data_IF_416037665217
#
_entry.id   IF_416037665217
#
_cell.length_a   1.000
_cell.length_b   1.000
_cell.length_c   1.000
_cell.angle_alpha   90.00
_cell.angle_beta   90.00
_cell.angle_gamma   90.00
#
_symmetry.space_group_name_H-M   'P 1'
#
loop_
_entity.id
_entity.type
_entity.pdbx_description
1 polymer ?
#
# COMPACT_ATOMS: atom_id res chain seq x y z
N UNK A 1 32.43 -15.89 -24.55
CA UNK A 1 31.89 -15.07 -23.67
C UNK A 1 30.32 -14.85 -23.37
N UNK A 2 30.26 -14.84 -22.12
CA UNK A 2 29.15 -14.78 -21.23
C UNK A 2 28.31 -13.78 -21.07
N UNK A 3 26.92 -13.83 -21.76
CA UNK A 3 26.47 -12.62 -21.59
C UNK A 3 26.34 -11.73 -20.27
N UNK A 4 27.09 -10.37 -20.67
CA UNK A 4 26.50 -9.49 -19.70
C UNK A 4 25.25 -9.35 -19.10
N UNK A 5 24.93 -10.14 -18.15
CA UNK A 5 23.58 -9.80 -17.72
C UNK A 5 23.22 -8.35 -17.13
N UNK A 6 22.56 -7.45 -17.95
CA UNK A 6 22.33 -6.31 -17.71
C UNK A 6 21.79 -6.39 -16.10
N UNK A 7 21.75 -5.36 -15.68
CA UNK A 7 20.86 -5.04 -14.09
C UNK A 7 19.31 -5.00 -14.38
N UNK A 8 18.66 -5.44 -13.53
CA UNK A 8 17.40 -5.10 -13.68
C UNK A 8 16.93 -3.96 -13.50
N UNK A 9 16.08 -2.80 -14.36
CA UNK A 9 15.99 -1.55 -14.43
C UNK A 9 14.42 -1.80 -13.46
N UNK A 10 14.20 -0.58 -12.91
CA UNK A 10 13.25 -0.59 -11.91
C UNK A 10 12.34 0.74 -12.61
N UNK A 11 10.63 0.56 -13.06
CA UNK A 11 10.26 1.78 -12.46
C UNK A 11 9.84 2.06 -11.11
N UNK A 12 9.55 3.36 -10.69
CA UNK A 12 8.85 3.52 -9.32
C UNK A 12 8.43 5.13 -9.46
N UNK A 13 6.82 4.66 -9.40
CA UNK A 13 6.09 5.81 -9.56
C UNK A 13 5.31 6.46 -8.31
N UNK A 14 4.62 7.72 -7.78
CA UNK A 14 3.81 7.69 -7.03
C UNK A 14 3.51 9.29 -7.20
N UNK A 15 1.93 9.19 -6.74
CA UNK A 15 1.09 10.05 -7.27
C UNK A 15 0.13 10.45 -5.85
N UNK A 16 -0.15 11.67 -5.54
CA UNK A 16 -0.84 11.87 -4.34
C UNK A 16 -1.76 12.94 -4.23
N UNK A 17 -2.86 12.72 -4.55
CA UNK A 17 -3.71 14.06 -4.40
C UNK A 17 -4.93 14.38 -3.44
N UNK A 18 -4.66 15.38 -2.78
CA UNK A 18 -6.10 15.92 -2.02
C UNK A 18 -7.31 15.45 -2.18
N UNK A 19 -7.71 15.69 -3.62
CA UNK A 19 -9.11 15.78 -4.29
C UNK A 19 -10.20 16.96 -3.57
N UNK A 20 -11.24 16.49 -3.40
CA UNK A 20 -11.55 17.43 -2.52
C UNK A 20 -12.20 17.93 -0.98
N UNK A 21 -11.06 17.51 -0.39
CA UNK A 21 -11.39 17.07 0.74
C UNK A 21 -10.45 18.68 1.58
N UNK A 22 -10.52 18.80 2.15
CA UNK A 22 -9.89 19.86 2.98
C UNK A 22 -8.20 19.49 3.33
N UNK A 23 -8.48 18.59 3.95
CA UNK A 23 -6.91 17.63 3.89
C UNK A 23 -6.56 16.58 3.38
N UNK A 24 -5.29 16.47 3.54
CA UNK A 24 -5.05 14.95 2.67
C UNK A 24 -4.05 13.96 3.65
N UNK A 25 -5.46 12.55 4.40
CA UNK A 25 -5.47 12.49 5.27
C UNK A 25 -4.33 10.89 4.88
N UNK A 26 -4.30 10.59 3.37
CA UNK A 26 -3.76 9.51 2.40
C UNK A 26 -1.85 10.02 2.98
N UNK A 27 -1.32 9.16 3.15
CA UNK A 27 0.25 9.27 3.01
C UNK A 27 1.15 7.74 2.25
N UNK A 28 1.61 8.18 1.76
CA UNK A 28 2.37 7.17 1.07
C UNK A 28 4.13 7.14 1.26
N UNK A 29 5.01 6.11 0.85
CA UNK A 29 6.49 6.20 0.82
C UNK A 29 7.16 5.55 -0.22
N UNK A 30 7.78 5.80 -1.05
CA UNK A 30 9.12 4.72 -1.73
C UNK A 30 10.19 4.94 -1.23
N UNK A 31 10.61 4.31 -0.82
CA UNK A 31 12.18 3.90 -0.27
C UNK A 31 12.85 3.07 -1.07
N UNK A 32 14.08 3.57 -1.57
CA UNK A 32 14.84 2.60 -2.47
C UNK A 32 16.24 2.39 -2.08
N UNK A 33 16.29 1.63 -1.50
CA UNK A 33 18.27 1.09 -0.55
C UNK A 33 19.26 0.14 -1.90
N UNK A 34 20.04 0.35 -2.00
CA UNK A 34 21.06 -0.21 -2.61
C UNK A 34 21.81 -0.76 -1.61
N UNK A 35 21.97 -1.76 -1.62
CA UNK A 35 22.87 -2.61 -0.97
C UNK A 35 23.91 -3.60 -1.87
N UNK A 36 24.53 -4.03 -0.96
CA UNK A 36 25.89 -4.90 -1.60
C UNK A 36 25.24 -6.01 -2.45
N UNK A 37 24.04 -6.72 -2.50
CA UNK A 37 23.57 -7.87 -2.85
C UNK A 37 22.43 -7.19 -3.60
N UNK A 38 22.28 -6.05 -3.68
CA UNK A 38 21.09 -5.32 -4.77
C UNK A 38 20.39 -4.25 -4.31
N UNK A 39 19.25 -4.27 -4.79
CA UNK A 39 17.86 -3.17 -4.68
C UNK A 39 16.96 -3.59 -3.37
N UNK A 40 16.63 -2.90 -2.37
CA UNK A 40 15.75 -3.22 -1.71
C UNK A 40 14.71 -1.69 -1.99
N UNK A 41 13.41 -2.31 -2.30
CA UNK A 41 12.18 -0.98 -1.75
C UNK A 41 11.41 -1.59 -0.58
N UNK A 42 10.86 -0.20 -0.50
CA UNK A 42 9.51 -0.42 0.12
C UNK A 42 8.60 0.42 -0.53
N UNK A 43 7.49 0.31 -0.62
CA UNK A 43 6.30 1.09 -1.20
C UNK A 43 5.38 0.84 -0.27
N UNK A 44 4.73 1.90 0.17
CA UNK A 44 3.03 2.01 1.32
C UNK A 44 2.57 2.95 0.77
N UNK A 45 1.54 2.85 1.15
CA UNK A 45 -0.14 3.64 1.17
C UNK A 45 -1.08 3.00 2.13
N UNK A 46 -1.16 4.38 2.89
CA UNK A 46 -1.81 4.38 4.36
C UNK A 46 -3.16 5.56 3.77
N UNK A 47 -4.62 5.27 4.10
CA UNK A 47 -5.54 6.21 4.34
C UNK A 47 -6.09 6.57 5.56
N UNK A 48 -5.98 7.56 6.41
CA UNK A 48 -5.85 8.54 8.00
C UNK A 48 -7.43 7.93 8.02
N UNK A 49 -7.91 7.99 9.46
CA UNK A 49 -9.37 8.20 9.71
C UNK A 49 -8.74 8.59 10.94
N UNK A 50 -10.12 9.27 11.50
CA UNK A 50 -10.59 9.96 12.99
C UNK A 50 -10.57 11.33 12.97
N UNK A 51 -11.12 12.30 11.39
CA UNK A 51 -11.27 13.27 11.33
C UNK A 51 -10.50 14.73 11.75
N UNK A 52 -10.70 15.54 11.12
CA UNK A 52 -9.69 16.71 11.41
C UNK A 52 -8.22 16.32 10.96
N UNK A 53 -7.14 16.50 12.12
CA UNK A 53 -5.87 16.02 11.74
C UNK A 53 -5.05 14.76 12.21
N UNK A 54 -6.23 14.00 13.16
CA UNK A 54 -6.30 12.70 13.37
C UNK A 54 -5.57 11.31 12.00
N UNK A 55 -5.76 11.36 11.44
CA UNK A 55 -6.25 10.66 10.31
C UNK A 55 -4.71 10.39 9.73
N UNK A 56 -4.35 11.93 9.31
CA UNK A 56 -3.44 12.37 8.41
C UNK A 56 -1.83 11.74 9.84
N UNK A 57 -2.03 12.13 11.10
CA UNK A 57 -1.01 11.88 12.26
C UNK A 57 -0.54 10.19 12.18
N UNK A 58 -2.13 9.58 11.59
CA UNK A 58 -2.42 7.98 11.83
C UNK A 58 -1.48 7.58 10.74
N UNK A 59 -1.59 7.86 9.22
CA UNK A 59 -1.41 7.42 8.47
C UNK A 59 0.19 8.11 8.29
N UNK A 60 0.92 8.45 8.33
CA UNK A 60 2.06 9.26 8.65
C UNK A 60 3.18 8.72 9.41
N UNK A 61 2.52 8.50 10.78
CA UNK A 61 2.94 7.04 11.80
C UNK A 61 3.20 6.10 10.85
N UNK A 62 2.11 5.53 10.68
CA UNK A 62 2.16 4.07 10.49
C UNK A 62 3.44 3.92 9.32
N UNK A 63 3.19 4.75 8.35
CA UNK A 63 4.40 4.51 7.48
C UNK A 63 5.93 4.96 8.23
N UNK A 64 5.95 5.88 8.57
CA UNK A 64 7.23 6.19 9.55
C UNK A 64 7.87 4.89 9.88
N UNK A 65 7.09 4.71 10.60
CA UNK A 65 7.58 3.18 11.21
C UNK A 65 8.54 2.37 10.11
N UNK A 66 7.04 1.71 9.45
CA UNK A 66 7.64 1.03 8.44
C UNK A 66 8.94 1.38 7.71
N UNK A 67 8.89 2.72 7.32
CA UNK A 67 10.17 3.17 6.52
C UNK A 67 11.35 3.26 7.24
N UNK A 68 11.65 3.21 9.07
CA UNK A 68 12.05 2.71 10.25
C UNK A 68 12.75 1.39 9.59
N UNK A 69 11.90 0.83 9.73
CA UNK A 69 12.63 -0.81 10.13
C UNK A 69 12.64 -1.58 8.50
N UNK A 70 12.50 -0.94 7.35
CA UNK A 70 13.10 -0.96 6.30
C UNK A 70 14.89 -0.28 6.03
N UNK A 71 14.76 0.50 6.55
CA UNK A 71 16.36 0.93 7.01
C UNK A 71 17.13 0.28 7.91
N UNK A 72 16.81 0.01 8.90
CA UNK A 72 17.00 -0.72 10.01
C UNK A 72 17.52 -2.41 9.55
N UNK A 73 16.41 -2.73 8.45
CA UNK A 73 17.26 -4.37 7.99
C UNK A 73 18.13 -3.83 6.81
N UNK A 74 17.94 -2.43 6.02
CA UNK A 74 19.07 -2.44 4.96
C UNK A 74 20.68 -2.32 5.57
N UNK A 75 20.40 -1.81 7.01
CA UNK A 75 21.86 -1.64 7.57
C UNK A 75 22.24 -2.96 8.14
N UNK A 76 21.64 -3.64 8.90
CA UNK A 76 21.45 -5.09 9.29
C UNK A 76 22.37 -5.92 7.96
N UNK A 77 21.73 -5.62 7.07
CA UNK A 77 22.47 -6.30 5.63
C UNK A 77 23.95 -5.85 5.21
N UNK A 78 23.92 -4.80 5.70
CA UNK A 78 25.43 -4.15 5.08
C UNK A 78 26.36 -4.06 6.11
N UNK A 79 26.12 -4.54 7.27
CA UNK A 79 26.98 -5.29 7.97
C UNK A 79 27.43 -6.17 8.21
N UNK A 80 26.81 -7.26 7.14
CA UNK A 80 27.23 -8.58 6.65
C UNK A 80 26.30 -9.44 8.11
N UNK A 81 25.36 -9.39 8.54
CA UNK A 81 24.29 -10.06 9.23
C UNK A 81 23.20 -10.78 8.33
N UNK A 82 23.22 -12.16 9.06
CA UNK A 82 22.44 -12.96 8.10
C UNK A 82 21.31 -12.65 7.14
N UNK A 83 21.08 -12.70 6.68
CA UNK A 83 19.29 -11.83 6.08
C UNK A 83 18.27 -13.05 6.83
N UNK A 84 17.32 -11.78 7.08
CA UNK A 84 15.97 -12.71 7.81
C UNK A 84 15.11 -12.32 6.67
N UNK A 85 14.08 -13.31 6.72
CA UNK A 85 13.05 -13.83 5.24
C UNK A 85 11.96 -12.60 5.24
N UNK A 86 11.90 -11.62 4.31
CA UNK A 86 11.06 -9.88 4.06
C UNK A 86 9.83 -10.43 4.71
N UNK A 87 8.71 -11.49 4.92
CA UNK A 87 7.64 -11.71 5.07
C UNK A 87 7.63 -11.19 6.81
N UNK A 88 8.79 -12.25 7.46
CA UNK A 88 9.45 -11.25 9.03
C UNK A 88 9.51 -10.38 9.11
N UNK A 89 10.42 -9.69 8.61
CA UNK A 89 11.05 -8.23 8.22
C UNK A 89 9.24 -7.45 8.17
N UNK A 90 8.40 -7.07 7.53
CA UNK A 90 7.04 -7.05 7.33
C UNK A 90 6.17 -7.12 8.51
N UNK A 91 6.16 -8.47 9.33
CA UNK A 91 5.67 -8.83 10.15
C UNK A 91 5.74 -8.28 11.12
N UNK A 92 7.19 -7.84 11.58
CA UNK A 92 7.58 -6.37 12.51
C UNK A 92 7.45 -5.51 12.54
N UNK A 93 7.77 -4.97 10.66
CA UNK A 93 7.29 -3.63 10.62
C UNK A 93 5.75 -3.17 10.81
N UNK A 94 4.93 -3.84 10.36
CA UNK A 94 3.59 -3.92 10.99
C UNK A 94 3.00 -3.81 12.41
N UNK A 95 3.65 -4.65 13.23
CA UNK A 95 3.46 -4.53 14.61
C UNK A 95 4.14 -3.48 15.18
N UNK A 96 5.32 -3.08 15.18
CA UNK A 96 5.42 -1.39 14.86
C UNK A 96 4.84 -0.49 14.98
N UNK A 97 4.28 -0.60 13.45
CA UNK A 97 3.19 0.08 13.01
C UNK A 97 2.47 0.50 13.66
N UNK A 98 1.35 -0.77 14.34
CA UNK A 98 0.67 -0.65 15.30
C UNK A 98 0.39 -0.32 16.54
N UNK A 99 1.53 -0.37 17.23
CA UNK A 99 2.18 0.27 18.66
C UNK A 99 2.53 1.70 17.99
N UNK A 100 2.45 1.76 17.36
CA UNK A 100 3.23 3.33 17.46
C UNK A 100 1.65 4.18 17.24
N UNK A 101 0.91 3.98 16.48
CA UNK A 101 -0.65 4.33 15.71
C UNK A 101 -1.19 4.10 17.42
N UNK A 102 -1.34 3.16 18.25
CA UNK A 102 -1.95 3.15 19.72
C UNK A 102 -1.04 4.20 20.39
N UNK A 103 0.17 4.14 20.61
CA UNK A 103 0.76 5.22 21.80
C UNK A 103 -0.20 6.98 21.40
N UNK A 104 0.00 6.72 20.03
CA UNK A 104 -0.07 8.28 19.67
C UNK A 104 -2.11 8.30 19.48
N UNK A 105 -2.89 7.77 19.84
CA UNK A 105 -4.41 7.49 19.74
C UNK A 105 -4.11 8.49 21.41
N UNK A 106 -3.09 7.75 21.98
CA UNK A 106 -3.60 8.36 23.37
C UNK A 106 -3.59 9.78 23.63
N UNK A 107 -2.64 9.92 22.92
CA UNK A 107 -2.54 11.45 22.98
C UNK A 107 -3.61 12.66 22.84
N UNK A 108 -3.97 13.95 23.80
CA UNK A 108 -4.97 14.78 23.55
C UNK A 108 -5.36 15.08 22.13
N UNK A 109 -6.77 14.49 21.70
CA UNK A 109 -7.11 15.32 20.19
C UNK A 109 -7.28 14.90 19.33
N UNK A 110 -6.26 13.10 19.73
CA UNK A 110 -6.45 12.06 19.12
C UNK A 110 -6.80 10.59 18.90
N UNK A 111 -7.59 10.39 19.99
CA UNK A 111 -8.37 9.22 20.39
C UNK A 111 -9.41 8.92 18.94
N UNK A 112 -9.18 7.49 18.65
CA UNK A 112 -9.94 6.93 17.99
C UNK A 112 -9.58 7.33 16.50
N UNK A 113 -7.74 7.75 16.20
CA UNK A 113 -7.26 7.74 14.81
C UNK A 113 -7.14 6.17 14.67
N UNK A 114 -7.27 6.00 13.29
CA UNK A 114 -6.83 4.84 12.48
C UNK A 114 -5.93 5.19 11.28
N UNK A 115 -5.72 3.84 10.73
CA UNK A 115 -5.30 4.25 9.14
C UNK A 115 -5.12 2.30 8.52
N UNK A 116 -5.71 2.73 7.07
CA UNK A 116 -5.09 1.84 6.51
C UNK A 116 -3.86 1.69 6.27
N UNK A 117 -2.92 0.22 6.00
CA UNK A 117 -1.67 0.11 5.47
C UNK A 117 -1.65 -1.09 4.25
N UNK A 118 -1.29 -0.51 3.29
CA UNK A 118 -1.32 -1.47 2.47
C UNK A 118 0.35 -1.53 2.03
N UNK A 119 1.25 -2.16 2.13
CA UNK A 119 3.02 -1.84 1.74
C UNK A 119 3.83 -3.23 1.45
N UNK A 120 4.44 -3.21 0.04
CA UNK A 120 5.31 -3.83 -0.49
C UNK A 120 7.17 -3.75 0.26
N UNK A 121 7.60 -5.05 0.55
CA UNK A 121 9.32 -4.74 1.24
C UNK A 121 9.23 -5.59 -0.41
N UNK A 122 10.17 -5.42 -1.23
CA UNK A 122 11.01 -6.00 -2.86
C UNK A 122 12.38 -6.31 -2.59
N UNK A 123 12.50 -7.19 -2.40
CA UNK A 123 14.27 -7.15 -2.35
C UNK A 123 14.62 -8.08 -4.09
N UNK A 124 15.48 -7.19 -5.16
CA UNK A 124 15.46 -7.80 -6.21
C UNK A 124 16.61 -8.85 -6.42
N UNK A 125 17.76 -9.17 -5.36
CA UNK A 125 18.47 -10.32 -5.86
C UNK A 125 18.02 -11.59 -5.22
N UNK A 126 16.67 -11.44 -4.75
CA UNK A 126 15.27 -12.63 -4.11
C UNK A 126 14.41 -12.63 -5.13
N UNK A 127 14.49 -11.73 -6.41
CA UNK A 127 12.90 -11.63 -6.75
C UNK A 127 11.82 -12.23 -6.74
N UNK A 128 11.60 -11.75 -5.10
CA UNK A 128 10.67 -11.37 -4.02
C UNK A 128 9.95 -10.46 -3.45
N UNK A 129 9.00 -10.40 -2.87
CA UNK A 129 8.81 -9.65 -1.99
C UNK A 129 7.42 -9.68 -0.72
N UNK A 130 7.59 -8.84 0.45
CA UNK A 130 6.47 -9.62 1.22
C UNK A 130 5.75 -8.35 1.36
N UNK A 131 4.14 -8.74 0.77
CA UNK A 131 3.38 -7.35 1.25
C UNK A 131 2.32 -7.78 2.52
N UNK A 132 2.43 -6.96 3.31
CA UNK A 132 1.70 -6.36 4.38
C UNK A 132 0.31 -5.71 4.18
N UNK A 133 -0.67 -5.99 4.69
CA UNK A 133 -1.79 -5.47 4.25
C UNK A 133 -2.95 -5.31 5.60
N UNK A 134 -3.51 -4.53 5.84
CA UNK A 134 -4.98 -4.16 7.10
C UNK A 134 -5.72 -2.99 6.63
N UNK A 135 -6.91 -3.26 6.78
CA UNK A 135 -7.88 -2.04 5.87
C UNK A 135 -8.55 -2.28 4.35
N UNK A 136 -8.88 -1.53 3.63
CA UNK A 136 -9.35 -1.51 2.60
C UNK A 136 -9.06 -0.67 1.13
N UNK A 137 -7.42 -0.22 1.78
CA UNK A 137 -6.29 0.23 0.64
C UNK A 137 -6.26 -1.10 -0.49
N UNK A 138 -5.86 -1.16 -1.44
CA UNK A 138 -5.52 -2.31 -2.30
C UNK A 138 -4.32 -2.42 -3.07
N UNK A 139 -3.84 -3.70 -3.04
CA UNK A 139 -2.71 -4.31 -4.15
C UNK A 139 -3.08 -5.18 -4.65
N UNK A 140 -2.29 -4.73 -6.32
CA UNK A 140 -2.40 -5.31 -7.67
C UNK A 140 -1.13 -5.63 -8.16
N UNK A 141 -1.26 -6.87 -8.66
CA UNK A 141 -0.30 -6.95 -9.80
C UNK A 141 -0.34 -6.94 -11.18
N UNK A 142 0.52 -6.35 -11.85
CA UNK A 142 0.03 -5.89 -12.98
C UNK A 142 1.44 -6.26 -13.95
N UNK A 143 1.31 -6.71 -15.49
CA UNK A 143 2.19 -7.09 -16.15
C UNK A 143 1.34 -7.06 -17.79
N UNK A 144 2.42 -7.95 -18.25
CA UNK A 144 1.73 -8.87 -19.47
C UNK A 144 0.78 -9.86 -19.44
N UNK A 145 0.19 -10.04 -18.19
CA UNK A 145 -0.62 -11.15 -17.67
C UNK A 145 -2.14 -10.31 -17.23
N UNK A 146 -1.91 -9.24 -17.74
CA UNK A 146 -3.43 -8.19 -16.90
C UNK A 146 -2.92 -7.83 -15.77
N UNK A 147 -4.34 -7.18 -14.89
CA UNK A 147 -3.92 -6.94 -13.79
C UNK A 147 -5.19 -7.87 -12.62
N UNK A 148 -4.13 -8.19 -11.44
CA UNK A 148 -4.73 -8.97 -10.70
C UNK A 148 -4.71 -8.42 -9.13
N UNK A 149 -5.89 -8.70 -8.27
CA UNK A 149 -5.92 -8.25 -7.85
C UNK A 149 -5.29 -9.22 -6.05
N UNK A 150 -4.51 -8.49 -5.57
CA UNK A 150 -3.97 -9.39 -4.43
C UNK A 150 -4.57 -9.76 -2.80
N UNK A 151 -5.08 -8.04 -2.58
CA UNK A 151 -5.47 -8.07 -1.19
C UNK A 151 -7.17 -8.15 -1.34
N UNK A 152 -7.44 -8.19 0.06
CA UNK A 152 -9.17 -8.85 0.01
C UNK A 152 -9.35 -7.41 1.18
N UNK A 153 -10.45 -6.56 0.71
CA UNK A 153 -10.83 -5.57 1.64
C UNK A 153 -11.15 -6.12 3.13
N UNK A 154 -10.99 -5.56 4.15
CA UNK A 154 -10.99 -5.49 5.41
C UNK A 154 -12.50 -4.43 5.98
N UNK A 155 -13.35 -4.11 5.41
CA UNK A 155 -14.43 -3.63 5.72
C UNK A 155 -16.06 -4.88 5.69
N UNK A 156 -17.14 -3.75 6.20
CA UNK A 156 -18.12 -4.80 6.56
C UNK A 156 -19.07 -5.32 5.37
N UNK A 157 -18.88 -4.30 4.51
CA UNK A 157 -19.58 -5.14 3.03
C UNK A 157 -18.39 -6.21 2.13
N UNK A 158 -17.12 -6.25 2.32
CA UNK A 158 -16.25 -6.99 1.75
C UNK A 158 -16.96 -8.24 2.70
N UNK A 159 -16.90 -8.16 3.97
CA UNK A 159 -17.29 -9.78 4.61
C UNK A 159 -18.74 -10.37 4.09
N UNK A 160 -19.70 -9.45 3.91
CA UNK A 160 -20.86 -10.01 3.88
C UNK A 160 -21.10 -10.28 2.38
N UNK A 161 -20.29 -9.72 2.00
CA UNK A 161 -19.91 -10.42 0.14
C UNK A 161 -19.66 -11.41 -0.05
N UNK A 162 -18.35 -11.63 0.94
CA UNK A 162 -17.88 -13.26 1.14
C UNK A 162 -18.66 -14.26 2.06
N UNK A 163 -19.38 -13.75 2.67
CA UNK A 163 -20.86 -14.95 3.02
C UNK A 163 -21.44 -14.77 2.19
N UNK A 164 -22.05 -14.37 1.15
CA UNK A 164 -23.28 -14.68 0.19
C UNK A 164 -24.40 -13.59 0.94
N UNK A 165 -24.15 -12.81 1.32
CA UNK A 165 -25.67 -12.16 2.51
C UNK A 165 -25.58 -10.99 1.57
N UNK A 166 -24.80 -10.30 1.10
CA UNK A 166 -24.76 -9.29 0.05
C UNK A 166 -24.24 -9.89 -1.46
N UNK A 167 -25.02 -8.96 -2.60
CA UNK A 167 -24.84 -8.88 -4.20
C UNK A 167 -23.48 -8.01 -3.98
N UNK A 168 -22.81 -7.80 -4.77
CA UNK A 168 -21.96 -6.54 -5.20
C UNK A 168 -22.72 -5.30 -5.38
N UNK A 169 -23.35 -5.12 -6.11
CA UNK A 169 -24.38 -3.99 -6.13
C UNK A 169 -25.25 -3.53 -4.80
N UNK A 170 -25.43 -4.31 -4.27
CA UNK A 170 -25.92 -4.16 -2.90
C UNK A 170 -24.70 -3.43 -1.88
N UNK A 171 -23.79 -3.88 -1.91
CA UNK A 171 -22.50 -3.75 -1.29
C UNK A 171 -22.25 -2.28 -1.68
N UNK A 172 -22.28 -1.92 -2.85
CA UNK A 172 -21.91 -0.37 -2.96
C UNK A 172 -22.64 0.56 -2.78
N UNK A 173 -23.76 -0.06 -2.38
CA UNK A 173 -25.36 1.70 -2.04
C UNK A 173 -25.57 0.85 -0.86
N UNK A 174 -24.67 0.39 -0.05
CA UNK A 174 -24.55 0.39 2.00
C UNK A 174 -24.53 1.08 2.14
N UNK A 175 -25.00 1.22 3.28
CA UNK A 175 -25.00 2.58 4.24
C UNK A 175 -23.47 2.45 4.80
N UNK A 176 -23.13 1.32 5.21
CA UNK A 176 -21.28 0.80 6.03
C UNK A 176 -20.47 0.73 5.09
N UNK A 177 -20.81 0.65 3.68
CA UNK A 177 -19.64 0.27 2.78
C UNK A 177 -18.13 0.72 2.94
N UNK A 178 -18.37 2.04 3.70
CA UNK A 178 -16.74 2.30 4.05
C UNK A 178 -16.52 2.29 6.01
N UNK A 179 -17.47 1.06 6.80
CA UNK A 179 -16.72 0.80 7.33
C UNK A 179 -15.95 -0.32 7.93
N UNK A 180 -14.69 0.13 8.06
CA UNK A 180 -13.43 -0.75 8.30
C UNK A 180 -13.78 -1.89 9.45
N UNK A 181 -13.61 -3.35 9.03
CA UNK A 181 -13.85 -4.32 10.48
C UNK A 181 -11.90 -4.02 10.64
N UNK A 182 -10.79 -3.79 9.78
CA UNK A 182 -9.71 -4.48 10.84
C UNK A 182 -8.75 -2.95 9.99
N UNK A 183 -8.20 -2.09 10.97
CA UNK A 183 -7.26 -1.27 10.70
C UNK A 183 -5.99 -0.63 11.50
N UNK A 184 -5.15 -0.36 11.43
CA UNK A 184 -4.31 0.05 12.45
C UNK A 184 -4.80 1.20 13.04
N UNK A 185 -4.60 1.36 14.40
CA UNK A 185 -5.04 2.17 16.10
C UNK A 185 -6.44 1.29 16.23
N UNK A 186 -7.33 0.23 15.49
CA UNK A 186 -8.07 -0.70 15.83
C UNK A 186 -7.81 -1.88 17.04
N UNK A 187 -8.53 -2.37 17.76
CA UNK A 187 -8.14 -3.23 18.72
C UNK A 187 -7.70 -4.33 17.90
N UNK A 188 -6.70 -5.71 18.23
CA UNK A 188 -6.98 -6.35 17.50
C UNK A 188 -6.70 -6.83 16.19
N UNK A 189 -5.83 -5.70 15.78
CA UNK A 189 -5.42 -5.50 14.52
C UNK A 189 -4.95 -6.72 14.33
N UNK A 190 -5.16 -7.69 12.93
CA UNK A 190 -4.90 -8.25 12.42
C UNK A 190 -4.69 -8.42 10.86
N UNK A 191 -3.50 -8.55 10.30
CA UNK A 191 -2.40 -8.08 9.08
C UNK A 191 -2.63 -9.20 8.12
N UNK A 192 -3.07 -9.06 6.91
CA UNK A 192 -2.82 -10.34 5.92
C UNK A 192 -1.36 -10.11 5.46
N UNK A 193 -0.30 -11.41 5.37
CA UNK A 193 1.28 -11.53 4.80
C UNK A 193 0.83 -11.96 3.85
N UNK A 194 1.23 -11.57 2.67
CA UNK A 194 1.46 -12.57 1.05
C UNK A 194 2.76 -12.21 0.42
N UNK A 195 3.32 -13.03 -0.10
CA UNK A 195 4.52 -13.62 -0.93
C UNK A 195 4.48 -12.77 -2.42
N UNK A 196 5.11 -12.11 -2.48
CA UNK A 196 5.67 -11.81 -4.11
C UNK A 196 6.48 -11.98 -5.04
N UNK A 197 6.30 -12.63 -6.38
CA UNK A 197 7.32 -12.57 -6.56
C UNK A 197 6.90 -11.81 -8.30
N UNK A 198 7.82 -11.39 -8.94
CA UNK A 198 7.63 -10.49 -9.92
C UNK A 198 8.54 -10.52 -10.86
N UNK A 199 8.30 -10.96 -12.29
CA UNK A 199 9.51 -11.13 -13.23
C UNK A 199 9.22 -10.20 -14.03
N UNK A 200 9.92 -9.61 -15.04
CA UNK A 200 10.24 -8.81 -15.91
C UNK A 200 9.18 -8.57 -16.75
N UNK A 201 8.87 -7.29 -16.51
CA UNK A 201 7.46 -6.79 -17.11
C UNK A 201 6.38 -6.53 -16.39
N UNK A 202 6.65 -7.34 -14.66
CA UNK A 202 5.67 -7.45 -13.87
C UNK A 202 5.98 -5.84 -12.85
N UNK A 203 4.86 -5.68 -12.06
CA UNK A 203 4.99 -4.71 -11.68
C UNK A 203 3.68 -5.39 -10.24
N UNK A 204 4.07 -4.13 -8.72
CA UNK A 204 2.92 -3.81 -8.13
C UNK A 204 2.29 -2.48 -7.80
N UNK A 205 1.19 -2.45 -8.22
CA UNK A 205 0.55 -1.00 -7.80
C UNK A 205 -0.61 -1.57 -6.65
N UNK A 206 -0.11 -0.25 -5.48
CA UNK A 206 -0.76 -0.07 -4.34
C UNK A 206 -1.44 1.38 -4.30
N UNK A 207 -2.90 1.52 -4.02
CA UNK A 207 -4.05 2.44 -4.03
C UNK A 207 -4.64 2.78 -2.71
N UNK A 208 -5.05 4.06 -2.56
CA UNK A 208 -5.98 4.05 -1.62
C UNK A 208 -7.57 4.03 -2.25
N UNK A 209 -8.27 4.07 -1.24
CA UNK A 209 -9.97 3.68 -2.15
C UNK A 209 -10.48 5.16 -2.64
N UNK A 210 -10.16 6.27 -2.71
CA UNK A 210 -10.03 7.28 -3.73
C UNK A 210 -10.04 6.92 -5.33
N UNK A 211 -8.94 6.34 -5.41
CA UNK A 211 -8.84 5.67 -6.64
C UNK A 211 -10.06 4.43 -7.17
N UNK A 212 -9.73 3.54 -6.73
CA UNK A 212 -10.56 2.60 -7.03
C UNK A 212 -12.47 2.31 -7.00
N UNK A 213 -12.95 3.53 -6.00
CA UNK A 213 -13.97 3.89 -5.54
C UNK A 213 -14.79 5.20 -7.15
N UNK A 214 -13.68 6.08 -7.75
CA UNK A 214 -14.46 6.55 -9.07
C UNK A 214 -14.02 5.85 -10.26
N UNK A 215 -12.64 5.23 -10.35
CA UNK A 215 -12.59 4.86 -11.63
C UNK A 215 -12.40 3.29 -11.85
N UNK A 216 -13.21 2.46 -12.11
CA UNK A 216 -13.18 1.01 -12.12
C UNK A 216 -11.94 0.62 -12.55
N UNK A 217 -11.75 -0.41 -12.08
CA UNK A 217 -10.55 -1.55 -12.25
C UNK A 217 -10.11 -1.82 -13.73
N UNK A 218 -11.50 -2.03 -14.56
CA UNK A 218 -11.75 -2.26 -15.84
C UNK A 218 -10.88 -1.26 -16.48
N UNK A 219 -10.93 -0.25 -16.08
CA UNK A 219 -10.34 1.24 -17.26
C UNK A 219 -9.09 1.37 -16.86
N UNK A 220 -8.16 0.53 -16.12
CA UNK A 220 -7.01 0.96 -15.94
C UNK A 220 -6.21 0.87 -16.92
N UNK A 221 -5.14 1.38 -16.89
CA UNK A 221 -4.11 1.75 -18.01
C UNK A 221 -2.97 2.00 -17.25
N UNK A 222 -1.66 0.80 -17.76
CA UNK A 222 -0.28 1.01 -16.97
C UNK A 222 0.59 0.40 -17.99
N UNK A 223 0.82 1.59 -18.78
CA UNK A 223 1.74 2.11 -20.06
C UNK A 223 3.65 1.71 -19.68
N UNK A 224 4.05 2.02 -20.95
CA UNK A 224 5.41 1.62 -20.69
C UNK A 224 5.79 3.22 -19.62
N UNK A 225 5.69 4.23 -19.41
CA UNK A 225 5.35 5.56 -18.85
C UNK A 225 4.84 5.44 -17.26
N UNK A 226 5.30 4.76 -16.56
CA UNK A 226 4.48 4.10 -15.29
C UNK A 226 3.94 5.33 -14.97
N UNK A 227 4.49 6.48 -14.61
CA UNK A 227 4.76 7.82 -13.82
C UNK A 227 3.10 8.51 -14.13
N UNK A 228 3.17 8.81 -16.27
CA UNK A 228 2.21 9.52 -16.48
C UNK A 228 0.66 8.47 -16.71
N UNK A 229 1.07 6.96 -16.74
CA UNK A 229 -0.28 6.19 -16.24
C UNK A 229 -0.66 6.45 -15.05
N UNK A 230 0.12 6.52 -13.85
CA UNK A 230 -0.33 6.84 -12.37
C UNK A 230 -0.95 8.37 -12.14
N UNK A 231 -0.86 9.47 -12.72
CA UNK A 231 -1.22 10.37 -13.38
C UNK A 231 -2.20 10.85 -14.07
N UNK A 232 -2.57 9.87 -14.77
CA UNK A 232 -4.01 9.68 -15.83
C UNK A 232 -4.56 9.19 -15.44
N UNK A 233 -4.22 8.03 -14.34
CA UNK A 233 -5.37 7.45 -13.07
C UNK A 233 -6.05 8.61 -12.26
N UNK A 234 -4.90 9.34 -11.71
CA UNK A 234 -5.71 10.21 -10.58
C UNK A 234 -5.96 11.35 -11.05
N UNK A 235 -5.77 11.62 -12.64
CA UNK A 235 -6.58 13.06 -12.92
C UNK A 235 -8.35 12.32 -13.46
N UNK A 236 -8.00 11.44 -14.02
CA UNK A 236 -9.61 10.52 -14.25
C UNK A 236 -9.97 10.36 -12.97
N UNK A 237 -10.18 10.06 -11.75
CA UNK A 237 -10.77 10.03 -10.30
C UNK A 237 -11.03 11.34 -10.00
N UNK A 238 -10.35 12.49 -10.35
CA UNK A 238 -10.40 13.76 -9.88
C UNK A 238 -12.14 13.99 -10.69
N UNK A 239 -11.37 14.34 -12.45
CA UNK A 239 -12.39 14.69 -13.35
C UNK A 239 -13.48 13.52 -12.54
N UNK A 240 -13.90 12.24 -12.14
CA UNK A 240 -15.10 12.01 -11.66
C UNK A 240 -15.84 12.21 -10.14
N UNK A 241 -14.49 13.34 -9.92
CA UNK A 241 -15.76 14.28 -8.70
C UNK A 241 -14.61 14.00 -7.94
N UNK A 242 -13.66 13.30 -7.27
CA UNK A 242 -12.54 13.23 -6.12
C UNK A 242 -13.13 13.68 -5.05
N UNK A 243 -13.95 13.06 -4.49
CA UNK A 243 -14.91 13.35 -3.55
C UNK A 243 -13.52 12.83 -2.04
N UNK A 244 -12.65 12.27 -2.23
CA UNK A 244 -11.79 11.61 -1.43
C UNK A 244 -10.47 12.04 -1.96
N UNK A 245 -9.25 12.11 -1.22
CA UNK A 245 -7.67 11.78 -1.24
C UNK A 245 -7.21 10.39 -2.07
N UNK A 246 -6.52 10.66 -2.96
CA UNK A 246 -6.28 9.66 -3.91
C UNK A 246 -5.03 9.18 -4.25
N UNK A 247 -4.47 8.47 -3.63
CA UNK A 247 -2.94 8.25 -3.76
C UNK A 247 -2.62 6.88 -4.55
N UNK A 248 -1.85 6.58 -5.23
CA UNK A 248 -1.40 5.48 -5.99
C UNK A 248 0.31 5.48 -6.25
N UNK A 249 0.97 4.39 -5.70
CA UNK A 249 2.34 3.79 -5.73
C UNK A 249 2.53 2.73 -6.25
N UNK A 250 3.13 2.48 -7.41
CA UNK A 250 3.83 1.44 -7.78
C UNK A 250 5.52 1.22 -8.12
N UNK A 251 5.58 0.47 -8.25
CA UNK A 251 7.34 -0.54 -8.82
C UNK A 251 6.64 -1.33 -10.18
N UNK A 252 7.80 -1.58 -11.11
CA UNK A 252 7.87 -2.29 -11.87
C UNK A 252 9.31 -2.92 -12.48
N UNK A 253 9.54 -4.22 -12.22
CA UNK A 253 11.00 -4.88 -13.01
C UNK A 253 10.59 -4.68 -14.63
N UNK A 254 11.78 -4.32 -15.33
CA UNK A 254 11.99 -3.35 -16.56
C UNK A 254 12.76 -5.39 -16.95
#
# INVERSE_FOLDING_TARGET
>A
MKPMRLAPRFQVAAVSHVGRRQNNEDFHRVLHLSLPQGNLFLLAVADGMGGLEAGEWASKVAIEALSEAARAYGEHLKEGRPAVGLKRVMEKALTLAQRRVEKEAEKPGRKGMGTTLTALLYADWLKEGALGHIGDSRAYLFGPGGLRRLTEDHSWVAERLKEGVLTRTEAERHPYRNVLTRALGLPEARFDLLEVRLAPGEGVLLVTDGLYGLVPEEEWRLGKDLQGSLEALVTEALRRGGDDNVTAVALRVE
#
